data_IF_442076850143
#
_entry.id   IF_442076850143
#
_cell.length_a   1.000
_cell.length_b   1.000
_cell.length_c   1.000
_cell.angle_alpha   90.00
_cell.angle_beta   90.00
_cell.angle_gamma   90.00
#
_symmetry.space_group_name_H-M   'P 1'
#
loop_
_entity.id
_entity.type
_entity.pdbx_description
1 polymer ?
#
# COMPACT_ATOMS: atom_id res chain seq x y z
N UNK A 1 -6.15 -58.52 17.88
CA UNK A 1 -7.77 -58.28 17.35
C UNK A 1 -8.10 -56.88 17.68
N UNK A 2 -8.02 -55.75 17.16
CA UNK A 2 -8.83 -54.15 17.07
C UNK A 2 -7.74 -53.17 17.58
N UNK A 3 -7.44 -52.13 17.70
CA UNK A 3 -8.73 -50.96 16.86
C UNK A 3 -7.61 -50.52 15.66
N UNK A 4 -8.09 -50.01 14.86
CA UNK A 4 -7.50 -48.61 14.10
C UNK A 4 -8.95 -47.94 14.22
N UNK A 5 -8.80 -46.85 15.24
CA UNK A 5 -9.37 -45.79 14.94
C UNK A 5 -9.13 -44.39 15.81
N UNK A 6 -9.29 -43.39 15.66
CA UNK A 6 -8.90 -41.91 16.18
C UNK A 6 -7.83 -41.44 15.41
N UNK A 7 -8.20 -40.54 14.76
CA UNK A 7 -8.54 -39.62 14.04
C UNK A 7 -7.88 -38.43 14.97
N UNK A 8 -6.82 -38.07 15.53
CA UNK A 8 -6.17 -36.89 16.36
C UNK A 8 -5.95 -36.13 14.57
N UNK A 9 -7.29 -34.79 14.50
CA UNK A 9 -7.61 -33.76 14.34
C UNK A 9 -7.25 -32.73 15.56
N UNK A 10 -5.98 -32.35 15.95
CA UNK A 10 -6.24 -31.11 16.57
C UNK A 10 -5.57 -29.99 15.40
N UNK A 11 -6.31 -29.60 15.31
CA UNK A 11 -6.34 -28.19 14.60
C UNK A 11 -5.99 -27.21 15.78
N UNK A 12 -4.81 -27.18 15.96
CA UNK A 12 -3.98 -26.25 16.78
C UNK A 12 -4.39 -24.25 16.21
N UNK A 13 -5.28 -24.38 16.34
CA UNK A 13 -5.56 -22.79 17.05
C UNK A 13 -4.85 -22.72 17.92
N UNK A 14 -3.64 -21.50 17.90
CA UNK A 14 -2.64 -21.43 18.70
C UNK A 14 -2.08 -19.81 17.93
N UNK A 15 -2.57 -18.52 17.76
CA UNK A 15 -2.20 -18.10 18.96
C UNK A 15 -0.87 -17.48 18.81
N UNK A 16 -0.14 -17.07 18.23
CA UNK A 16 0.80 -16.03 18.44
C UNK A 16 0.29 -14.44 17.47
N UNK A 17 -0.73 -13.91 18.50
CA UNK A 17 -0.49 -13.03 19.18
C UNK A 17 0.38 -11.54 17.92
N UNK A 18 -0.82 -11.41 17.24
CA UNK A 18 -1.25 -9.90 17.98
C UNK A 18 -0.88 -9.52 19.31
N UNK A 19 0.57 -9.06 19.52
CA UNK A 19 1.34 -8.20 19.85
C UNK A 19 1.86 -7.47 19.19
N UNK A 20 1.23 -5.91 19.79
CA UNK A 20 2.54 -4.69 18.63
C UNK A 20 1.83 -3.84 17.43
N UNK A 21 0.31 -4.11 18.17
CA UNK A 21 -0.19 -2.84 16.93
C UNK A 21 -0.35 -1.55 17.28
N UNK A 22 0.65 -0.81 17.93
CA UNK A 22 0.77 0.77 18.39
C UNK A 22 2.28 0.83 16.93
N UNK A 23 2.87 -0.14 16.90
CA UNK A 23 4.05 0.40 15.62
C UNK A 23 2.98 -0.17 14.27
N UNK A 24 2.66 -0.93 14.01
CA UNK A 24 2.46 -0.85 12.27
C UNK A 24 1.37 0.61 12.06
N UNK A 25 0.24 0.80 13.08
CA UNK A 25 -0.61 2.17 12.86
C UNK A 25 -0.07 3.56 12.99
N UNK A 26 1.22 3.52 13.58
CA UNK A 26 1.82 5.15 13.78
C UNK A 26 2.53 4.95 12.67
N UNK A 27 3.40 4.40 11.93
CA UNK A 27 3.89 3.91 10.19
C UNK A 27 2.76 4.46 9.40
N UNK A 28 1.81 3.16 9.41
CA UNK A 28 0.82 3.47 8.15
C UNK A 28 0.09 5.10 8.09
N UNK A 29 0.22 5.38 9.67
CA UNK A 29 -0.63 6.78 9.29
C UNK A 29 0.23 8.13 8.61
N UNK A 30 1.20 8.00 9.29
CA UNK A 30 2.49 8.84 8.82
C UNK A 30 2.63 8.65 7.20
N UNK A 31 3.00 7.25 7.15
CA UNK A 31 3.04 6.89 5.32
C UNK A 31 1.93 7.19 4.81
N UNK A 32 0.75 6.98 5.23
CA UNK A 32 -0.06 7.60 4.27
C UNK A 32 -0.65 8.70 3.94
N UNK A 33 -0.09 9.87 5.23
CA UNK A 33 -0.02 11.39 5.11
C UNK A 33 1.20 11.94 3.94
N UNK A 34 2.25 10.89 4.26
CA UNK A 34 3.24 11.59 3.28
C UNK A 34 2.98 11.36 1.47
N UNK A 35 2.48 10.08 1.75
CA UNK A 35 2.19 9.51 0.37
C UNK A 35 0.92 10.23 -0.77
N UNK A 36 -0.44 11.02 0.41
CA UNK A 36 -0.79 11.75 0.10
C UNK A 36 -0.21 13.21 -0.17
N UNK A 37 0.23 13.67 0.25
CA UNK A 37 1.51 14.96 -0.30
C UNK A 37 2.25 14.92 -1.26
N UNK A 38 3.05 13.70 -1.27
CA UNK A 38 3.35 13.16 -2.37
C UNK A 38 2.74 12.94 -3.56
N UNK A 39 1.03 12.65 -3.68
CA UNK A 39 0.47 12.64 -4.99
C UNK A 39 -0.15 14.09 -5.13
N UNK A 40 -0.50 14.98 -3.93
CA UNK A 40 -0.92 16.37 -4.13
C UNK A 40 0.22 17.35 -5.39
N UNK A 41 1.75 16.68 -5.03
CA UNK A 41 2.67 17.12 -5.54
C UNK A 41 2.66 17.31 -7.15
N UNK A 42 1.98 15.62 -7.26
CA UNK A 42 2.10 14.88 -8.37
C UNK A 42 1.09 15.75 -9.40
N UNK A 43 0.02 15.64 -8.93
CA UNK A 43 -0.78 16.53 -9.80
C UNK A 43 -0.48 18.43 -9.89
N UNK A 44 0.08 18.96 -8.69
CA UNK A 44 0.37 19.82 -9.26
C UNK A 44 1.85 20.20 -10.25
N UNK A 45 2.78 19.18 -10.21
CA UNK A 45 3.38 18.94 -11.58
C UNK A 45 3.01 18.97 -12.99
N UNK A 46 1.90 17.95 -13.11
CA UNK A 46 1.11 17.72 -14.05
C UNK A 46 0.46 19.37 -14.40
N UNK A 47 -0.32 19.91 -13.54
CA UNK A 47 -0.84 21.65 -13.80
C UNK A 47 0.02 22.19 -14.52
N UNK A 48 1.51 22.33 -13.84
CA UNK A 48 2.71 22.87 -14.16
C UNK A 48 3.34 22.33 -15.27
N UNK A 49 2.87 21.19 -16.14
CA UNK A 49 3.29 20.50 -17.39
C UNK A 49 4.67 20.19 -17.57
N UNK A 50 5.20 19.35 -16.40
CA UNK A 50 6.26 18.61 -15.66
C UNK A 50 5.96 17.15 -15.51
N UNK A 51 5.64 16.67 -16.53
CA UNK A 51 5.38 15.29 -16.45
C UNK A 51 6.38 14.25 -15.68
N UNK A 52 7.99 14.22 -16.55
CA UNK A 52 8.57 13.96 -15.08
C UNK A 52 8.81 13.82 -13.81
N UNK A 53 8.66 14.83 -13.24
CA UNK A 53 8.52 14.98 -12.01
C UNK A 53 7.27 14.74 -11.24
N UNK A 54 5.87 14.54 -12.36
CA UNK A 54 4.96 14.04 -11.96
C UNK A 54 5.24 12.93 -11.86
N UNK A 55 5.46 11.71 -12.52
CA UNK A 55 5.56 10.10 -12.50
C UNK A 55 6.59 9.80 -11.13
N UNK A 56 7.44 10.83 -10.29
CA UNK A 56 8.28 10.32 -9.88
C UNK A 56 7.83 10.65 -8.35
N UNK A 57 6.84 11.58 -8.28
CA UNK A 57 6.08 11.96 -7.07
C UNK A 57 4.93 11.05 -6.39
N UNK A 58 4.50 10.31 -8.11
CA UNK A 58 3.18 9.77 -7.98
C UNK A 58 3.61 7.98 -6.97
N UNK A 59 5.15 8.09 -7.92
CA UNK A 59 6.00 6.82 -7.20
C UNK A 59 6.13 6.43 -6.11
N UNK A 60 6.44 7.63 -5.39
CA UNK A 60 7.33 8.15 -4.42
C UNK A 60 5.93 7.38 -3.42
N UNK A 61 4.84 8.23 -3.64
CA UNK A 61 3.72 8.13 -3.21
C UNK A 61 3.19 6.86 -2.64
N UNK A 62 3.56 6.52 -3.82
CA UNK A 62 2.67 4.42 -4.31
C UNK A 62 3.97 3.50 -3.01
N UNK A 63 5.27 3.57 -3.42
CA UNK A 63 5.90 3.44 -2.23
C UNK A 63 5.93 3.93 -0.88
N UNK A 64 5.45 5.59 -0.34
CA UNK A 64 4.80 5.17 1.06
C UNK A 64 3.93 4.49 1.12
N UNK A 65 2.78 4.68 0.56
CA UNK A 65 1.36 4.12 1.02
C UNK A 65 0.99 3.51 -0.28
N UNK A 66 1.06 1.48 -0.22
CA UNK A 66 0.33 1.04 -1.60
C UNK A 66 -0.84 0.67 -2.06
N UNK A 67 -1.67 0.75 -0.72
CA UNK A 67 -3.32 1.66 -0.75
C UNK A 67 -3.59 2.91 -0.99
N UNK A 68 -2.53 3.95 -1.35
CA UNK A 68 -2.90 5.23 -1.65
C UNK A 68 -3.94 4.97 -3.19
N UNK A 69 -4.97 4.59 -3.28
CA UNK A 69 -5.76 5.10 -4.63
C UNK A 69 -5.64 6.09 -5.40
N UNK A 70 -5.47 7.01 -4.47
CA UNK A 70 -5.47 8.43 -5.69
C UNK A 70 -3.74 8.35 -6.12
N UNK A 71 -2.38 7.58 -5.77
CA UNK A 71 -1.72 7.65 -6.20
C UNK A 71 -1.51 6.91 -7.55
N UNK A 72 -2.04 6.00 -7.66
CA UNK A 72 -2.12 5.06 -8.83
C UNK A 72 -2.98 5.62 -9.28
N UNK A 73 -4.08 6.16 -9.05
CA UNK A 73 -4.99 7.09 -10.18
C UNK A 73 -4.34 8.00 -10.70
N UNK A 74 -3.09 8.55 -9.98
CA UNK A 74 -2.40 9.73 -10.69
C UNK A 74 -1.28 9.48 -11.78
N UNK A 75 -0.83 8.26 -11.20
CA UNK A 75 0.16 7.57 -11.85
C UNK A 75 -0.15 7.11 -13.19
N UNK A 76 -1.78 6.39 -13.53
CA UNK A 76 -2.76 6.01 -14.75
C UNK A 76 -2.93 7.62 -15.68
N UNK A 77 -3.42 8.47 -15.19
CA UNK A 77 -3.67 9.76 -15.86
C UNK A 77 -2.78 10.22 -16.80
N UNK A 78 -0.86 9.88 -15.69
CA UNK A 78 0.01 10.42 -16.10
C UNK A 78 0.40 9.67 -17.29
N UNK A 79 0.03 7.71 -17.68
CA UNK A 79 0.42 7.15 -18.60
C UNK A 79 -0.39 7.51 -20.21
N UNK A 80 -1.71 7.96 -19.27
CA UNK A 80 -2.83 8.45 -20.21
C UNK A 80 -2.40 9.69 -21.13
N UNK A 81 -2.41 10.37 -20.49
CA UNK A 81 -2.14 11.96 -20.88
C UNK A 81 -0.63 11.99 -21.63
N UNK A 82 0.27 11.06 -21.45
CA UNK A 82 1.76 10.75 -22.20
C UNK A 82 1.66 9.72 -23.52
N UNK A 83 0.34 9.20 -23.76
CA UNK A 83 0.46 8.01 -24.40
C UNK A 83 1.37 6.72 -23.96
N UNK A 84 2.03 6.45 -23.08
CA UNK A 84 2.90 5.63 -22.89
C UNK A 84 2.38 4.23 -21.98
#
# INVERSE_FOLDING_TARGET
MRIKSKLLITLALSSSLFINTPLLAKSKHNDLSASLASTSLGFSYIKAGNGAKAKQEFIKAIRQAEDNDAAWYGLAYYYEATGH
#
